data_IF_468592746338
#
_entry.id   IF_468592746338
#
_cell.length_a   1.000
_cell.length_b   1.000
_cell.length_c   1.000
_cell.angle_alpha   90.00
_cell.angle_beta   90.00
_cell.angle_gamma   90.00
#
_symmetry.space_group_name_H-M   'P 1'
#
loop_
_entity.id
_entity.type
_entity.pdbx_description
1 polymer ?
#
# COMPACT_ATOMS: atom_id res chain seq x y z
N UNK A 1 -13.49 26.25 -38.91
CA UNK A 1 -12.82 25.16 -38.09
C UNK A 1 -11.89 26.23 -36.94
N UNK A 2 -11.59 26.64 -36.74
CA UNK A 2 -10.70 27.76 -35.59
C UNK A 2 -11.93 28.08 -34.65
N UNK A 3 -12.79 28.33 -35.12
CA UNK A 3 -14.56 28.83 -33.63
C UNK A 3 -14.89 27.85 -33.58
N UNK A 4 -14.75 26.60 -34.03
CA UNK A 4 -15.11 25.16 -33.38
C UNK A 4 -14.86 24.84 -32.62
N UNK A 5 -12.95 24.52 -32.47
CA UNK A 5 -12.25 24.20 -31.71
C UNK A 5 -12.02 25.37 -30.67
N UNK A 6 -12.72 26.26 -30.45
CA UNK A 6 -11.99 27.41 -29.35
C UNK A 6 -13.31 27.36 -28.76
N UNK A 7 -14.57 27.52 -29.30
CA UNK A 7 -16.04 27.08 -28.55
C UNK A 7 -15.95 25.29 -28.00
N UNK A 8 -15.69 24.42 -28.92
CA UNK A 8 -15.35 23.47 -27.66
C UNK A 8 -14.16 23.60 -26.37
N UNK A 9 -12.87 24.42 -26.71
CA UNK A 9 -12.39 24.36 -25.40
C UNK A 9 -12.70 25.43 -24.48
N UNK A 10 -13.65 26.15 -24.87
CA UNK A 10 -14.49 27.13 -23.72
C UNK A 10 -15.30 26.27 -23.01
N UNK A 11 -16.63 25.24 -23.95
CA UNK A 11 -17.56 24.43 -23.43
C UNK A 11 -17.26 23.10 -22.51
N UNK A 12 -15.57 22.98 -22.71
CA UNK A 12 -15.03 22.12 -21.67
C UNK A 12 -14.76 22.73 -19.99
N UNK A 13 -14.79 24.06 -20.12
CA UNK A 13 -14.28 24.88 -18.91
C UNK A 13 -16.06 24.83 -17.97
N UNK A 14 -16.47 24.94 -18.62
CA UNK A 14 -17.59 25.00 -17.73
C UNK A 14 -18.51 23.74 -17.32
N UNK A 15 -17.33 22.77 -17.08
CA UNK A 15 -17.81 21.30 -16.64
C UNK A 15 -16.91 21.03 -15.19
N UNK A 16 -15.45 22.18 -15.00
CA UNK A 16 -14.95 22.14 -13.90
C UNK A 16 -15.10 22.34 -13.05
N UNK A 17 -15.38 21.60 -11.83
CA UNK A 17 -15.28 22.12 -10.29
C UNK A 17 -13.57 22.75 -9.95
N UNK A 18 -13.94 23.71 -8.52
CA UNK A 18 -12.34 24.21 -8.24
C UNK A 18 -11.77 22.90 -7.73
N UNK A 19 -11.97 21.84 -7.52
CA UNK A 19 -11.72 20.70 -6.97
C UNK A 19 -11.02 20.20 -8.50
N UNK A 20 -11.25 19.87 -9.21
CA UNK A 20 -10.63 19.63 -10.67
C UNK A 20 -9.58 20.53 -10.74
N UNK A 21 -9.81 21.80 -10.87
CA UNK A 21 -8.56 22.48 -11.16
C UNK A 21 -7.41 22.65 -10.17
N UNK A 22 -7.79 22.39 -9.06
CA UNK A 22 -6.97 22.34 -8.13
C UNK A 22 -5.77 20.87 -8.15
N UNK A 23 -6.55 20.03 -8.47
CA UNK A 23 -5.98 18.54 -8.77
C UNK A 23 -5.00 18.88 -9.92
N UNK A 24 -5.14 19.60 -10.67
CA UNK A 24 -4.79 20.08 -12.03
C UNK A 24 -3.08 20.97 -11.39
N UNK A 25 -3.53 21.78 -10.79
CA UNK A 25 -2.56 22.35 -10.39
C UNK A 25 -1.49 21.76 -9.40
N UNK A 26 -2.13 21.19 -8.40
CA UNK A 26 -1.03 20.36 -7.64
C UNK A 26 0.04 18.89 -8.76
N UNK A 27 -0.96 18.56 -9.58
CA UNK A 27 -0.05 17.77 -10.41
C UNK A 27 0.64 18.23 -10.87
N UNK A 28 0.82 19.55 -11.61
CA UNK A 28 1.63 19.71 -12.46
C UNK A 28 2.72 20.83 -11.68
N UNK A 29 2.35 21.25 -10.68
CA UNK A 29 3.35 22.58 -10.12
C UNK A 29 3.97 22.08 -8.73
N UNK A 30 3.03 21.26 -7.94
CA UNK A 30 3.31 20.67 -7.03
C UNK A 30 4.32 19.06 -6.93
N UNK A 31 5.04 18.36 -7.23
CA UNK A 31 5.69 17.61 -6.71
C UNK A 31 6.05 17.06 -5.55
N UNK A 32 6.56 17.89 -4.57
CA UNK A 32 6.11 17.23 -3.04
C UNK A 32 5.02 16.83 -2.56
N UNK A 33 3.56 17.05 -2.95
CA UNK A 33 2.65 16.74 -2.57
C UNK A 33 2.47 15.29 -2.58
N UNK A 34 3.06 15.04 -4.43
CA UNK A 34 3.03 13.74 -4.70
C UNK A 34 3.65 12.20 -4.23
N UNK A 35 4.84 13.24 -3.81
CA UNK A 35 5.79 11.89 -3.05
C UNK A 35 7.00 12.34 -3.51
N UNK A 36 7.88 11.72 -2.57
CA UNK A 36 8.96 11.82 -2.33
C UNK A 36 10.03 11.54 -3.50
N UNK A 37 9.41 10.36 -3.83
CA UNK A 37 10.17 9.67 -5.10
C UNK A 37 9.53 10.08 -6.58
N UNK A 38 10.60 10.14 -7.68
CA UNK A 38 9.90 10.55 -9.15
C UNK A 38 9.14 9.54 -9.39
N UNK A 39 9.75 8.25 -9.38
CA UNK A 39 8.45 6.95 -9.78
C UNK A 39 7.11 7.00 -8.96
N UNK A 40 7.15 7.59 -8.10
CA UNK A 40 5.63 7.58 -7.35
C UNK A 40 4.95 8.64 -7.99
N UNK A 41 5.60 9.67 -8.14
CA UNK A 41 4.83 11.17 -8.56
C UNK A 41 4.45 10.88 -10.07
N UNK A 42 5.26 9.87 -11.00
CA UNK A 42 4.40 9.71 -12.24
C UNK A 42 3.37 8.58 -12.44
N UNK A 43 3.20 7.78 -11.22
CA UNK A 43 2.32 6.91 -11.27
C UNK A 43 1.29 7.56 -10.56
N UNK A 44 1.00 8.85 -10.09
CA UNK A 44 0.03 8.97 -9.08
C UNK A 44 -0.38 10.34 -10.60
N UNK A 45 0.60 10.53 -11.37
CA UNK A 45 0.47 11.76 -12.51
C UNK A 45 -0.64 11.14 -13.48
N UNK A 46 -0.07 9.74 -13.62
CA UNK A 46 -0.94 9.02 -14.81
C UNK A 46 -2.11 8.27 -14.27
N UNK A 47 -2.06 7.98 -13.29
CA UNK A 47 -3.60 7.78 -12.89
C UNK A 47 -4.44 8.76 -12.55
N UNK A 48 -4.68 10.11 -12.64
CA UNK A 48 -5.47 11.47 -12.91
C UNK A 48 -5.27 11.41 -14.35
N UNK A 49 -4.29 11.48 -14.93
CA UNK A 49 -4.43 11.60 -16.46
C UNK A 49 -5.41 10.76 -17.40
N UNK A 50 -5.07 8.88 -16.44
CA UNK A 50 -6.20 8.44 -16.93
C UNK A 50 -7.87 8.50 -17.08
N UNK A 51 -7.66 9.15 -15.81
CA UNK A 51 -8.85 10.02 -15.35
C UNK A 51 -9.10 11.50 -15.30
N UNK A 52 -8.75 11.81 -16.62
CA UNK A 52 -8.78 13.03 -17.42
C UNK A 52 -8.46 14.33 -16.32
N UNK A 53 -7.86 13.95 -15.28
CA UNK A 53 -7.18 14.69 -14.10
C UNK A 53 -8.75 15.18 -13.48
N UNK A 54 -9.42 14.32 -13.36
CA UNK A 54 -10.64 14.34 -12.29
C UNK A 54 -10.56 13.32 -11.03
N UNK A 55 -11.41 13.96 -10.06
CA UNK A 55 -11.03 13.08 -8.64
C UNK A 55 -10.83 11.09 -8.85
N UNK A 56 -10.17 10.62 -8.24
CA UNK A 56 -9.92 9.46 -8.41
C UNK A 56 -11.10 8.61 -6.84
N UNK A 57 -11.09 9.55 -5.90
CA UNK A 57 -11.47 8.99 -4.70
C UNK A 57 -12.78 9.82 -4.13
N UNK A 58 -13.13 11.04 -4.46
CA UNK A 58 -14.14 11.84 -3.91
C UNK A 58 -15.29 11.59 -5.04
N UNK A 59 -15.85 11.88 -4.22
CA UNK A 59 -17.78 11.13 -5.25
C UNK A 59 -17.32 9.74 -5.11
N UNK A 60 -16.94 8.50 -4.67
CA UNK A 60 -16.61 7.34 -5.02
C UNK A 60 -16.43 6.25 -3.75
N UNK A 61 -16.96 6.63 -2.96
CA UNK A 61 -17.98 6.04 -1.54
C UNK A 61 -17.35 4.77 -1.51
N UNK A 62 -17.87 3.55 -2.22
CA UNK A 62 -17.46 2.38 -2.23
C UNK A 62 -16.03 2.22 -2.68
N UNK A 63 -15.29 3.00 -2.96
CA UNK A 63 -13.72 2.98 -3.49
C UNK A 63 -12.91 3.16 -2.32
N UNK A 64 -13.25 4.17 -1.23
CA UNK A 64 -12.77 4.79 -0.60
C UNK A 64 -13.11 3.60 0.75
N UNK A 65 -14.12 3.09 0.67
CA UNK A 65 -14.46 2.12 2.04
C UNK A 65 -13.70 0.89 1.92
N UNK A 66 -13.39 0.07 0.11
CA UNK A 66 -12.85 -0.63 0.17
C UNK A 66 -11.19 -0.60 0.53
N UNK A 67 -10.92 0.95 0.16
CA UNK A 67 -9.48 0.87 0.49
C UNK A 67 -9.03 1.15 1.89
N UNK A 68 -9.88 1.77 3.02
CA UNK A 68 -9.63 1.74 4.30
C UNK A 68 -9.92 0.73 5.02
N UNK A 69 -10.66 -0.51 4.37
CA UNK A 69 -10.90 -2.48 5.20
C UNK A 69 -9.73 -2.49 4.63
N UNK A 70 -9.12 -2.26 3.28
CA UNK A 70 -7.90 -3.33 3.21
C UNK A 70 -6.43 -2.83 3.98
N UNK A 71 -6.27 -1.80 4.05
CA UNK A 71 -5.80 -1.02 4.86
C UNK A 71 -5.36 -1.31 6.32
N UNK A 72 -6.92 -1.99 6.57
CA UNK A 72 -6.81 -2.52 7.61
C UNK A 72 -6.47 -3.74 7.90
N UNK A 73 -6.81 -4.93 7.32
CA UNK A 73 -6.75 -5.92 6.89
C UNK A 73 -5.26 -6.40 6.79
N UNK A 74 -4.96 -7.38 7.41
CA UNK A 74 -3.86 -7.95 8.08
C UNK A 74 -3.64 -8.73 6.70
N UNK A 75 -3.94 -9.51 5.83
CA UNK A 75 -3.68 -10.15 4.77
C UNK A 75 -3.31 -9.41 3.52
N UNK A 76 -3.67 -7.79 3.63
CA UNK A 76 -2.74 -7.03 2.76
C UNK A 76 -1.77 -5.88 3.98
N UNK A 77 -1.90 -5.46 5.15
CA UNK A 77 -1.18 -4.49 5.28
C UNK A 77 -0.60 -5.80 7.04
N UNK A 78 0.14 -6.69 7.01
CA UNK A 78 0.54 -7.39 8.31
C UNK A 78 1.04 -6.52 8.93
N UNK A 79 1.79 -5.81 8.76
CA UNK A 79 2.64 -4.58 9.58
C UNK A 79 1.92 -3.86 10.09
N UNK A 80 0.62 -3.17 10.19
CA UNK A 80 -0.18 -2.56 10.46
C UNK A 80 0.69 -1.28 9.80
N UNK A 81 0.81 -0.84 8.80
CA UNK A 81 1.64 0.49 8.41
C UNK A 81 0.44 1.35 8.07
N UNK A 82 1.06 2.81 8.45
CA UNK A 82 0.20 3.63 8.49
C UNK A 82 -0.47 3.86 6.84
N UNK A 83 0.50 3.92 6.37
CA UNK A 83 0.14 4.04 4.19
C UNK A 83 -0.10 5.43 4.17
N UNK A 84 -0.36 6.22 4.85
CA UNK A 84 -0.73 8.01 4.59
C UNK A 84 -2.42 8.13 5.11
N UNK A 85 -2.59 6.91 6.32
CA UNK A 85 -4.11 6.67 6.51
C UNK A 85 -4.25 8.19 7.33
N UNK A 86 -3.24 8.48 7.82
CA UNK A 86 -3.51 9.52 9.08
C UNK A 86 -3.31 10.99 8.54
N UNK A 87 -2.72 11.09 7.07
CA UNK A 87 -3.10 11.93 6.51
C UNK A 87 -4.35 12.47 5.89
N UNK A 88 -5.00 11.36 5.25
CA UNK A 88 -6.41 11.12 4.79
C UNK A 88 -6.84 11.21 6.29
N UNK A 89 -7.16 10.99 6.85
CA UNK A 89 -7.95 11.14 8.04
C UNK A 89 -8.03 12.80 8.74
N UNK A 90 -6.89 13.44 8.55
CA UNK A 90 -7.26 14.71 8.69
C UNK A 90 -8.01 15.64 7.67
N UNK A 91 -8.16 15.34 6.54
CA UNK A 91 -9.53 15.82 5.86
C UNK A 91 -10.68 14.49 6.20
N UNK A 92 -10.74 13.65 6.75
CA UNK A 92 -11.60 12.62 6.06
C UNK A 92 -13.23 13.08 6.69
N UNK A 93 -12.99 14.19 7.59
CA UNK A 93 -14.26 14.94 8.16
C UNK A 93 -15.52 14.99 6.50
N UNK A 94 -14.33 15.83 5.73
CA UNK A 94 -15.36 16.61 4.62
C UNK A 94 -16.25 15.76 4.09
N UNK A 95 -15.92 14.01 4.26
CA UNK A 95 -16.87 13.42 3.26
C UNK A 95 -18.39 13.06 3.95
N UNK A 96 -18.14 13.62 5.54
CA UNK A 96 -19.57 12.75 5.68
C UNK A 96 -20.78 14.43 5.60
N UNK A 97 -20.51 15.48 5.55
CA UNK A 97 -21.18 16.73 5.54
C UNK A 97 -21.05 17.51 5.27
N UNK A 98 -19.44 17.95 4.50
CA UNK A 98 -18.96 19.44 4.33
C UNK A 98 -18.45 18.97 2.90
N UNK A 99 -18.62 18.19 1.77
CA UNK A 99 -18.27 18.19 0.87
C UNK A 99 -18.63 19.07 -0.23
N UNK A 100 -17.80 20.14 -0.24
CA UNK A 100 -18.26 20.99 -1.25
C UNK A 100 -17.16 21.57 -2.14
N UNK A 101 -17.06 20.89 -3.36
CA UNK A 101 -16.26 20.38 -4.12
C UNK A 101 -15.73 22.07 -4.96
N UNK A 102 -16.27 23.53 -4.63
CA UNK A 102 -15.97 24.33 -4.66
C UNK A 102 -15.27 25.40 -3.73
N UNK A 103 -15.62 25.31 -2.27
CA UNK A 103 -15.12 25.78 -1.37
C UNK A 103 -14.09 25.14 -0.20
N UNK A 104 -14.25 23.81 -0.43
CA UNK A 104 -13.81 22.99 0.37
C UNK A 104 -12.31 22.50 -0.87
N UNK A 105 -11.71 22.90 -1.98
CA UNK A 105 -10.91 22.11 -3.10
C UNK A 105 -9.93 21.93 -2.52
N UNK A 106 -9.08 23.08 -2.03
CA UNK A 106 -8.11 22.67 -1.41
C UNK A 106 -7.73 20.91 -0.28
N UNK A 107 -8.60 20.60 0.75
CA UNK A 107 -8.72 20.03 1.29
C UNK A 107 -9.09 18.23 0.48
N UNK A 108 -9.97 18.41 0.15
CA UNK A 108 -10.45 17.41 -1.03
C UNK A 108 -9.46 17.08 -2.00
N UNK A 109 -8.55 17.86 -2.56
CA UNK A 109 -7.97 18.07 -3.21
C UNK A 109 -6.33 16.57 -2.43
N UNK A 110 -5.98 17.40 -1.56
CA UNK A 110 -5.31 17.01 -0.85
C UNK A 110 -5.56 15.68 -0.21
N UNK A 111 -6.84 15.24 0.28
CA UNK A 111 -7.41 13.74 0.62
C UNK A 111 -7.59 13.27 -0.75
N UNK A 112 -8.30 13.26 -1.65
CA UNK A 112 -8.10 12.34 -2.77
C UNK A 112 -6.74 12.05 -3.51
N UNK A 113 -5.50 13.09 -3.17
CA UNK A 113 -4.24 12.43 -3.18
C UNK A 113 -3.45 11.28 -2.13
N UNK A 114 -4.05 11.62 -1.19
CA UNK A 114 -3.74 10.85 0.23
C UNK A 114 -4.07 9.40 0.03
N UNK A 115 -5.61 8.77 -0.55
CA UNK A 115 -6.01 8.00 -0.64
C UNK A 115 -5.17 7.28 -2.23
N UNK A 116 -4.69 7.83 -3.22
CA UNK A 116 -4.21 7.57 -4.30
C UNK A 116 -2.90 7.21 -3.86
N UNK A 117 -1.92 7.93 -2.60
CA UNK A 117 -0.70 7.30 -2.18
C UNK A 117 -1.03 6.47 -1.27
N UNK A 118 -2.19 6.30 -0.23
CA UNK A 118 -2.22 5.24 0.18
C UNK A 118 -2.49 3.76 -0.35
N UNK A 119 -3.12 3.51 -1.75
CA UNK A 119 -3.53 2.73 -2.61
C UNK A 119 -2.06 2.24 -3.09
N UNK A 120 -1.79 3.24 -3.76
CA UNK A 120 -0.13 3.04 -4.71
C UNK A 120 1.00 2.52 -3.54
N UNK A 121 1.13 2.67 -2.31
CA UNK A 121 2.13 2.28 -1.08
C UNK A 121 1.29 1.22 -1.17
N UNK A 122 0.35 0.52 -0.50
CA UNK A 122 -0.31 -0.55 -0.22
C UNK A 122 0.25 -1.83 -1.14
N UNK A 123 -0.17 -1.41 -2.91
CA UNK A 123 0.24 -2.21 -3.71
C UNK A 123 1.54 -2.46 -3.70
N UNK A 124 2.74 -1.96 -3.71
CA UNK A 124 4.00 -1.37 -3.96
C UNK A 124 4.35 -2.82 -2.42
N UNK A 125 3.88 -2.24 -1.40
CA UNK A 125 3.90 -3.47 0.00
C UNK A 125 3.41 -4.84 -0.49
N UNK A 126 2.09 -5.02 -1.29
CA UNK A 126 1.87 -6.06 -1.43
C UNK A 126 2.94 -6.72 -2.42
N UNK A 127 3.21 -6.53 -3.38
CA UNK A 127 4.29 -6.79 -4.34
C UNK A 127 6.11 -7.30 -4.00
N UNK A 128 6.20 -5.38 -3.59
CA UNK A 128 7.49 -5.53 -3.59
C UNK A 128 7.92 -6.08 -1.58
N UNK A 129 6.83 -6.06 -0.86
CA UNK A 129 7.29 -5.71 0.69
C UNK A 129 8.21 -4.95 0.82
N UNK A 130 8.57 -4.55 2.10
CA UNK A 130 9.21 -3.68 2.45
C UNK A 130 10.73 -3.79 2.68
N UNK A 131 11.31 -4.28 1.43
CA UNK A 131 12.44 -5.03 1.29
C UNK A 131 13.26 -3.97 -0.29
N UNK A 132 14.48 -3.71 0.56
CA UNK A 132 15.46 -3.02 -0.41
C UNK A 132 15.85 -3.94 -1.54
N UNK A 133 15.09 -4.09 -2.62
CA UNK A 133 15.57 -5.26 -3.44
C UNK A 133 17.06 -4.57 -4.16
N UNK A 134 17.35 -3.83 -4.61
CA UNK A 134 18.35 -3.44 -5.07
C UNK A 134 19.65 -3.60 -3.95
N UNK A 135 19.80 -3.79 -2.47
CA UNK A 135 20.76 -4.07 -1.48
C UNK A 135 20.64 -5.39 -1.39
N UNK A 136 19.45 -6.18 -1.64
CA UNK A 136 19.65 -7.22 -1.67
C UNK A 136 20.19 -8.48 -2.85
N UNK A 137 19.64 -7.37 -4.15
CA UNK A 137 20.75 -8.17 -5.61
C UNK A 137 21.97 -7.85 -5.44
N UNK A 138 22.37 -6.41 -4.88
CA UNK A 138 24.08 -6.31 -4.36
C UNK A 138 24.50 -6.99 -3.57
N UNK A 139 23.83 -7.93 -2.50
CA UNK A 139 24.52 -8.73 -1.76
C UNK A 139 24.45 -10.05 -2.19
N UNK A 140 23.31 -10.53 -2.80
CA UNK A 140 23.54 -11.82 -3.46
C UNK A 140 24.59 -11.80 -4.51
N UNK A 141 25.18 -10.95 -5.57
CA UNK A 141 25.94 -10.45 -6.17
C UNK A 141 27.29 -10.72 -5.48
N UNK A 142 27.56 -9.98 -4.27
CA UNK A 142 28.52 -10.24 -3.73
C UNK A 142 29.26 -11.16 -3.25
N UNK A 143 27.68 -12.53 -2.55
CA UNK A 143 28.00 -13.71 -2.20
C UNK A 143 28.04 -14.84 -3.56
N UNK A 144 28.39 -14.44 -4.77
CA UNK A 144 28.42 -15.51 -5.65
C UNK A 144 29.79 -15.18 -5.82
N UNK A 145 30.18 -13.97 -5.94
CA UNK A 145 31.71 -13.72 -6.21
C UNK A 145 32.61 -14.57 -5.05
N UNK A 146 32.31 -15.30 -4.08
CA UNK A 146 32.95 -16.02 -3.18
C UNK A 146 32.52 -17.35 -3.71
N UNK A 147 34.00 -18.15 -3.55
CA UNK A 147 33.91 -19.21 -4.67
C UNK A 147 33.36 -20.56 -4.24
N UNK A 148 32.96 -20.50 -3.19
CA UNK A 148 33.14 -21.61 -1.83
C UNK A 148 31.64 -21.69 -1.64
N UNK A 149 30.66 -21.13 -2.27
CA UNK A 149 29.02 -21.58 -2.58
C UNK A 149 28.32 -21.49 -3.90
N UNK A 150 27.76 -22.52 -4.10
CA UNK A 150 26.83 -22.37 -5.45
C UNK A 150 25.74 -22.88 -4.76
N UNK A 151 25.17 -21.19 -4.59
CA UNK A 151 23.54 -21.04 -4.35
C UNK A 151 22.98 -20.53 -5.11
N UNK A 152 21.87 -21.47 -5.55
CA UNK A 152 21.15 -21.15 -6.80
C UNK A 152 19.58 -20.21 -6.26
N UNK A 153 19.84 -19.15 -6.02
CA UNK A 153 18.66 -18.46 -5.41
C UNK A 153 17.28 -18.14 -6.33
N UNK A 154 16.25 -18.59 -6.59
CA UNK A 154 15.02 -18.10 -7.40
C UNK A 154 14.85 -16.80 -6.82
N UNK A 155 15.16 -15.43 -6.83
CA UNK A 155 14.95 -14.21 -6.88
C UNK A 155 14.48 -13.23 -7.57
N UNK A 156 13.09 -13.75 -8.09
CA UNK A 156 11.93 -13.01 -8.94
C UNK A 156 11.69 -11.90 -8.59
N UNK A 157 12.61 -10.73 -8.50
CA UNK A 157 11.71 -9.36 -8.63
C UNK A 157 10.41 -9.29 -9.00
N UNK A 158 9.35 -9.31 -8.54
CA UNK A 158 7.74 -8.79 -8.94
C UNK A 158 8.22 -6.91 -9.37
N UNK A 159 7.64 -6.84 -10.93
CA UNK A 159 7.34 -5.54 -11.08
C UNK A 159 5.94 -5.18 -10.74
N UNK A 160 6.15 -3.98 -10.44
CA UNK A 160 4.41 -3.26 -9.71
C UNK A 160 3.86 -3.43 -10.89
N UNK A 161 2.41 -3.23 -10.74
CA UNK A 161 1.79 -3.14 -11.56
C UNK A 161 1.31 -1.87 -12.40
N UNK A 162 1.05 -2.04 -13.37
CA UNK A 162 1.00 -0.34 -14.74
C UNK A 162 -0.32 0.19 -13.86
N UNK A 163 0.01 1.47 -14.44
CA UNK A 163 -1.40 2.56 -13.86
C UNK A 163 -2.12 2.25 -14.71
N UNK A 164 -2.76 1.57 -15.81
CA UNK A 164 -3.46 0.88 -16.20
C UNK A 164 -4.66 -0.15 -15.57
N UNK A 165 -3.76 -0.65 -14.68
CA UNK A 165 -4.41 -1.95 -13.92
C UNK A 165 -4.61 -1.40 -12.74
N UNK A 166 -3.84 -0.39 -11.98
CA UNK A 166 -3.88 0.61 -11.18
C UNK A 166 -5.21 1.28 -11.07
N UNK A 167 -5.54 1.66 -12.41
CA UNK A 167 -6.67 2.68 -12.55
C UNK A 167 -8.06 1.98 -12.51
N UNK A 168 -7.84 0.55 -13.85
CA UNK A 168 -8.61 -0.81 -13.88
C UNK A 168 -9.59 -0.95 -13.03
N UNK A 169 -8.78 -1.26 -11.15
CA UNK A 169 -9.35 -1.36 -10.00
C UNK A 169 -10.42 -0.89 -9.63
N UNK A 170 -9.79 0.21 -9.69
CA UNK A 170 -10.57 1.79 -9.00
C UNK A 170 -12.26 1.92 -9.73
N UNK A 171 -11.72 1.91 -11.22
CA UNK A 171 -12.99 2.25 -12.13
C UNK A 171 -14.17 0.85 -12.32
N UNK A 172 -13.58 -0.16 -11.72
CA UNK A 172 -14.17 -1.03 -11.82
C UNK A 172 -15.00 -1.99 -10.56
N UNK A 173 -14.42 -0.53 -9.45
CA UNK A 173 -14.89 -1.27 -8.27
C UNK A 173 -14.79 -2.29 -7.25
N UNK A 174 -13.29 -3.16 -7.79
CA UNK A 174 -12.83 -4.39 -7.66
C UNK A 174 -11.51 -4.07 -6.96
N UNK A 175 -11.12 -3.00 -6.07
CA UNK A 175 -9.65 -2.60 -5.38
C UNK A 175 -9.40 -3.98 -4.44
N UNK A 176 -10.55 -4.88 -3.72
CA UNK A 176 -9.78 -6.24 -3.18
C UNK A 176 -9.39 -7.29 -3.83
N UNK A 177 -10.58 -7.64 -4.29
CA UNK A 177 -9.94 -8.37 -5.85
C UNK A 177 -8.59 -8.33 -6.05
N UNK A 178 -8.19 -7.18 -6.49
CA UNK A 178 -6.88 -7.18 -7.60
C UNK A 178 -5.92 -6.96 -6.58
N UNK A 179 -6.39 -6.49 -5.37
CA UNK A 179 -4.75 -6.48 -4.29
C UNK A 179 -4.90 -8.18 -3.99
N UNK A 180 -6.30 -8.88 -3.80
CA UNK A 180 -5.57 -10.21 -4.00
C UNK A 180 -4.90 -11.15 -5.02
N UNK A 181 -5.15 -10.91 -6.27
CA UNK A 181 -4.57 -10.90 -7.74
C UNK A 181 -3.34 -10.73 -7.55
N UNK A 182 -2.87 -9.93 -7.24
CA UNK A 182 -1.16 -9.47 -7.10
C UNK A 182 -0.43 -9.66 -6.18
N UNK A 183 -1.28 -10.56 -5.41
CA UNK A 183 -0.37 -11.49 -3.87
C UNK A 183 0.41 -12.25 -4.23
N UNK A 184 1.63 -12.41 -4.16
CA UNK A 184 2.79 -13.85 -4.50
C UNK A 184 2.29 -14.99 -3.63
N UNK A 185 2.08 -15.52 -4.46
CA UNK A 185 2.37 -17.40 -3.94
C UNK A 185 1.05 -17.76 -2.54
N UNK A 186 -0.41 -16.78 -3.31
CA UNK A 186 -1.81 -16.74 -2.35
C UNK A 186 -1.88 -17.59 -1.27
N UNK A 187 -2.02 -18.74 -1.15
CA UNK A 187 -2.44 -19.63 -0.23
C UNK A 187 -1.01 -19.67 0.91
N UNK A 188 0.28 -19.67 0.45
CA UNK A 188 1.63 -19.89 1.42
C UNK A 188 1.41 -18.49 2.10
N UNK A 189 0.92 -17.50 1.48
CA UNK A 189 0.50 -15.90 1.96
C UNK A 189 -0.19 -16.29 3.13
N UNK A 190 -1.28 -16.64 2.28
CA UNK A 190 -2.64 -17.08 3.54
C UNK A 190 -2.18 -17.56 5.13
N UNK A 191 -1.48 -18.72 4.60
CA UNK A 191 -0.52 -19.63 5.59
C UNK A 191 -0.33 -18.92 6.60
N UNK A 192 1.03 -17.43 6.37
CA UNK A 192 2.19 -16.91 6.97
C UNK A 192 0.60 -16.40 7.68
N UNK A 193 0.23 -15.69 7.07
CA UNK A 193 -0.83 -14.46 7.78
C UNK A 193 -1.78 -14.61 8.87
N UNK A 194 -2.16 -16.12 8.99
CA UNK A 194 -2.92 -17.30 9.81
C UNK A 194 -2.34 -17.55 11.04
N UNK A 195 -0.76 -18.34 10.21
CA UNK A 195 0.18 -18.18 11.57
C UNK A 195 0.69 -17.46 12.45
N UNK A 196 0.55 -15.98 11.75
CA UNK A 196 1.13 -14.67 12.22
C UNK A 196 -0.07 -13.97 13.42
N UNK A 197 -1.46 -14.05 12.67
CA UNK A 197 -2.31 -13.68 13.92
C UNK A 197 -2.48 -14.69 15.09
N UNK A 198 -1.84 -16.03 15.01
CA UNK A 198 -2.31 -17.13 15.79
C UNK A 198 -0.75 -16.79 16.99
N UNK A 199 0.08 -16.63 16.43
CA UNK A 199 1.41 -16.31 16.99
C UNK A 199 0.98 -14.89 17.67
N UNK A 200 0.20 -14.04 17.37
CA UNK A 200 0.30 -12.32 17.73
C UNK A 200 -1.44 -12.93 18.76
N UNK A 201 -2.24 -13.38 19.03
CA UNK A 201 -3.18 -13.96 20.32
C UNK A 201 -2.36 -14.61 21.29
N UNK A 202 -1.14 -15.44 20.56
CA UNK A 202 -0.63 -15.94 22.38
C UNK A 202 -0.22 -15.07 23.15
N UNK A 203 -1.39 -15.17 24.40
CA UNK A 203 -0.72 -14.16 25.65
C UNK A 203 0.35 -15.27 26.46
N UNK A 204 0.70 -14.16 27.53
CA UNK A 204 1.76 -14.95 28.68
C UNK A 204 2.36 -16.30 28.04
N UNK A 205 3.02 -16.02 26.72
CA UNK A 205 3.95 -16.98 26.76
C UNK A 205 5.06 -17.09 27.89
N UNK A 206 5.59 -18.37 28.61
CA UNK A 206 6.05 -18.52 29.46
C UNK A 206 7.66 -17.57 28.88
N UNK A 207 8.53 -17.16 29.21
CA UNK A 207 9.70 -16.74 29.25
C UNK A 207 10.81 -17.61 29.65
N UNK A 208 11.12 -18.50 28.78
CA UNK A 208 12.02 -19.26 29.00
C UNK A 208 13.92 -18.66 28.82
N UNK A 209 13.87 -18.34 30.49
CA UNK A 209 15.72 -17.78 30.89
C UNK A 209 16.45 -18.23 29.91
N UNK A 210 17.66 -17.76 29.17
CA UNK A 210 18.54 -18.27 29.35
C UNK A 210 19.69 -18.76 30.09
N UNK A 211 20.36 -19.85 30.15
CA UNK A 211 20.74 -20.91 31.11
C UNK A 211 21.76 -22.31 30.27
N UNK A 212 22.16 -23.12 31.76
CA UNK A 212 23.08 -24.06 31.35
C UNK A 212 22.34 -25.02 30.10
N UNK A 213 22.98 -25.60 29.32
CA UNK A 213 22.60 -26.42 28.37
C UNK A 213 22.10 -27.73 29.04
N UNK A 214 20.97 -28.01 28.53
CA UNK A 214 20.23 -28.91 29.19
C UNK A 214 20.64 -30.64 28.80
N UNK A 215 20.39 -31.50 29.41
CA UNK A 215 21.17 -32.86 28.68
C UNK A 215 19.50 -33.34 28.45
N UNK A 216 19.18 -34.79 28.09
CA UNK A 216 18.03 -35.67 28.77
C UNK A 216 18.55 -36.04 29.66
N UNK A 217 17.03 -36.65 30.21
CA UNK A 217 17.45 -36.63 32.30
C UNK A 217 17.82 -35.49 33.21
N UNK A 218 18.03 -34.79 32.49
CA UNK A 218 18.03 -33.44 33.78
C UNK A 218 17.17 -32.94 34.38
N UNK A 219 17.42 -32.53 35.27
CA UNK A 219 15.86 -32.12 36.29
C UNK A 219 16.80 -30.86 36.80
N UNK A 220 15.85 -29.85 36.08
CA UNK A 220 16.24 -28.14 36.63
C UNK A 220 14.66 -27.81 36.25
N UNK A 221 15.03 -26.56 37.63
CA UNK A 221 13.75 -25.58 37.63
C UNK A 221 13.19 -24.83 36.37
N UNK A 222 13.56 -24.64 35.49
CA UNK A 222 13.49 -24.13 33.92
C UNK A 222 12.37 -24.98 33.51
N UNK A 223 12.52 -26.52 33.28
CA UNK A 223 11.92 -27.41 32.35
C UNK A 223 10.17 -27.25 32.73
N UNK A 224 9.38 -26.76 33.64
CA UNK A 224 7.92 -27.03 34.01
C UNK A 224 7.61 -25.44 33.05
N UNK A 225 8.74 -24.75 32.71
CA UNK A 225 8.37 -23.57 32.02
C UNK A 225 8.43 -23.82 30.55
N UNK A 226 9.51 -24.80 29.99
CA UNK A 226 9.85 -25.01 28.89
C UNK A 226 8.54 -26.15 28.02
N UNK A 227 7.90 -26.71 28.95
CA UNK A 227 7.03 -27.82 29.22
C UNK A 227 5.70 -27.38 28.95
N UNK A 228 5.56 -26.33 29.38
CA UNK A 228 4.29 -25.58 29.31
C UNK A 228 4.15 -24.79 27.81
N UNK A 229 5.69 -24.44 27.61
CA UNK A 229 5.35 -23.33 26.17
C UNK A 229 6.04 -24.45 25.10
N UNK A 230 6.27 -25.74 24.67
CA UNK A 230 5.90 -26.75 24.29
C UNK A 230 4.70 -27.38 24.08
N UNK A 231 3.66 -27.32 24.92
CA UNK A 231 2.16 -27.54 24.84
C UNK A 231 1.45 -26.64 24.95
N UNK A 232 1.96 -25.24 24.31
CA UNK A 232 0.88 -24.34 23.45
C UNK A 232 1.16 -24.93 22.24
#
# INVERSE_FOLDING_TARGET
>A
MRLLLLFTLLLSQLWSTQLDNRLLSILQNEPQVLGSYTSDQNVIRSLYAINKNKPLWIGHAQNINDLREALQNPYFNYKFKDFYQSQAEQYSYLLNNNMNLDENSQELALLDIAFTKSYITLVNFIVKSDIDWDKVSTKISELKELKDVEAHWEMVRKSSPSSSELFSAIANHNIPGFLRSITPLPQRHQDLIDALLFYQGMRDIPQVKYGKDLKAGDQHPFIPDIKKRFAL
#
